data_IF_192112774257
#
_entry.id   IF_192112774257
#
_cell.length_a   1.000
_cell.length_b   1.000
_cell.length_c   1.000
_cell.angle_alpha   90.00
_cell.angle_beta   90.00
_cell.angle_gamma   90.00
#
_symmetry.space_group_name_H-M   'P 1'
#
loop_
_entity.id
_entity.type
_entity.pdbx_description
1 polymer ?
#
# COMPACT_ATOMS: atom_id res chain seq x y z
N UNK A 1 -26.99 -2.35 66.36
CA UNK A 1 -27.25 -2.44 64.85
C UNK A 1 -26.14 -1.77 64.10
N UNK A 2 -25.15 -2.16 63.72
CA UNK A 2 -24.25 -1.58 62.88
C UNK A 2 -24.33 -2.04 61.36
N UNK A 3 -24.70 -0.96 60.61
CA UNK A 3 -25.14 -0.87 59.28
C UNK A 3 -23.43 -0.75 58.53
N UNK A 4 -23.13 -1.71 57.86
CA UNK A 4 -21.94 -1.86 56.94
C UNK A 4 -22.79 -1.66 55.80
N UNK A 5 -22.10 0.18 55.47
CA UNK A 5 -21.62 1.02 53.90
C UNK A 5 -20.59 -0.63 53.18
N UNK A 6 -20.76 -1.10 52.60
CA UNK A 6 -20.18 -2.17 51.38
C UNK A 6 -19.63 -0.74 49.90
N UNK A 7 -19.01 -0.11 49.68
CA UNK A 7 -18.49 0.63 49.01
C UNK A 7 -18.38 -0.32 47.97
N UNK A 8 -18.85 -0.11 47.07
CA UNK A 8 -18.45 -1.14 45.36
C UNK A 8 -17.92 -0.27 44.93
N UNK A 9 -16.54 -0.13 44.67
CA UNK A 9 -15.47 0.69 44.05
C UNK A 9 -15.31 0.18 42.72
N UNK A 10 -16.80 0.84 41.51
CA UNK A 10 -16.83 0.36 40.66
C UNK A 10 -15.53 0.93 39.73
N UNK A 11 -14.57 0.23 39.58
CA UNK A 11 -13.21 0.41 38.77
C UNK A 11 -13.72 0.34 37.26
N UNK A 12 -13.73 1.75 36.52
CA UNK A 12 -14.30 2.05 35.16
C UNK A 12 -12.66 1.62 34.46
N UNK A 13 -12.39 0.49 33.75
CA UNK A 13 -11.48 0.20 32.72
C UNK A 13 -11.74 1.84 31.85
N UNK A 14 -11.13 2.64 31.83
CA UNK A 14 -10.72 3.34 30.84
C UNK A 14 -9.95 2.81 29.69
N UNK A 15 -10.51 2.08 29.12
CA UNK A 15 -10.18 1.69 27.31
C UNK A 15 -9.49 3.07 27.06
N UNK A 16 -8.53 2.99 26.97
CA UNK A 16 -7.73 4.08 26.50
C UNK A 16 -7.71 3.87 24.85
N UNK A 17 -9.03 5.19 23.76
CA UNK A 17 -9.19 4.71 22.80
C UNK A 17 -8.15 5.11 21.59
N UNK A 18 -7.85 4.47 20.68
CA UNK A 18 -6.93 4.30 19.55
C UNK A 18 -7.30 6.23 19.21
N UNK A 19 -6.56 7.15 18.61
CA UNK A 19 -6.75 8.42 18.14
C UNK A 19 -6.19 7.70 16.32
N UNK A 20 -7.31 8.18 15.79
CA UNK A 20 -7.05 8.51 14.28
C UNK A 20 -6.80 9.85 13.93
N UNK A 21 -5.76 10.34 13.28
CA UNK A 21 -5.07 11.50 12.68
C UNK A 21 -5.46 11.64 11.21
N UNK A 22 -6.29 12.64 10.56
CA UNK A 22 -6.14 12.79 8.85
C UNK A 22 -6.02 14.09 8.96
N UNK A 23 -5.47 14.04 7.52
CA UNK A 23 -5.12 15.51 7.29
C UNK A 23 -4.62 15.19 5.92
N UNK A 24 -3.88 16.07 5.25
CA UNK A 24 -3.58 16.39 4.16
C UNK A 24 -2.02 17.28 4.07
N UNK A 25 -1.20 16.71 3.54
CA UNK A 25 0.14 17.05 3.29
C UNK A 25 0.61 17.25 1.95
N UNK A 26 1.13 18.73 1.29
CA UNK A 26 1.44 18.72 -0.28
C UNK A 26 0.48 18.16 -0.83
N UNK A 27 -0.97 18.30 -1.38
CA UNK A 27 -1.65 17.33 -1.79
C UNK A 27 -1.99 15.86 -1.80
N UNK A 28 -1.55 15.79 -1.14
CA UNK A 28 -1.86 14.10 -0.65
C UNK A 28 -2.29 13.94 0.53
N UNK A 29 -3.02 12.60 0.37
CA UNK A 29 -3.93 12.44 2.25
C UNK A 29 -2.70 11.82 3.32
N UNK A 30 -3.17 11.63 4.18
CA UNK A 30 -2.95 10.76 5.13
C UNK A 30 -3.61 10.88 6.48
N UNK A 31 -3.16 9.50 6.88
CA UNK A 31 -3.36 8.99 8.30
C UNK A 31 -2.07 8.74 9.22
N UNK A 32 -2.83 9.07 10.25
CA UNK A 32 -1.76 8.44 11.57
C UNK A 32 -2.92 7.86 12.37
N UNK A 33 -2.55 6.48 13.22
CA UNK A 33 -3.11 5.64 13.70
C UNK A 33 -2.45 5.65 14.80
N UNK A 34 -2.93 6.50 16.57
CA UNK A 34 -2.16 6.01 17.73
C UNK A 34 -2.78 4.79 18.51
N UNK A 35 -2.29 3.84 18.81
CA UNK A 35 -2.36 2.80 19.51
C UNK A 35 -2.85 3.60 20.58
N UNK A 36 -3.76 2.66 21.55
CA UNK A 36 -4.46 3.06 23.17
C UNK A 36 -3.02 3.57 23.81
N UNK A 37 -2.08 2.64 23.63
CA UNK A 37 -0.78 2.73 24.81
C UNK A 37 0.44 2.75 23.64
N UNK A 38 0.93 3.73 23.40
CA UNK A 38 2.16 4.39 22.36
C UNK A 38 3.26 3.87 22.97
N UNK A 39 4.02 2.87 22.63
CA UNK A 39 5.65 2.58 22.98
C UNK A 39 6.27 2.60 22.37
N UNK A 40 6.38 4.17 22.08
CA UNK A 40 7.58 5.10 21.36
C UNK A 40 8.11 4.55 20.12
N UNK A 41 7.35 3.46 19.67
CA UNK A 41 7.60 3.59 18.35
C UNK A 41 6.91 3.59 17.13
N UNK A 42 7.85 3.85 15.70
CA UNK A 42 6.56 4.38 14.33
C UNK A 42 6.41 3.00 13.66
N UNK A 43 5.49 3.12 12.85
CA UNK A 43 5.78 2.55 11.33
C UNK A 43 4.95 3.35 10.42
N UNK A 44 6.37 3.62 9.39
CA UNK A 44 5.88 4.14 8.49
C UNK A 44 5.27 3.21 7.30
N UNK A 45 3.66 3.72 6.88
CA UNK A 45 3.54 2.54 6.11
C UNK A 45 3.18 3.01 4.42
N UNK A 46 3.59 2.32 3.75
CA UNK A 46 3.73 2.56 1.94
C UNK A 46 2.72 1.74 1.78
N UNK A 47 1.57 2.10 1.14
CA UNK A 47 0.55 1.31 0.53
C UNK A 47 1.35 0.70 -1.17
N UNK A 48 0.46 -0.23 -2.16
CA UNK A 48 0.72 -0.70 -3.30
C UNK A 48 -0.14 0.34 -4.27
N UNK A 49 0.13 -0.44 -5.70
CA UNK A 49 -0.67 0.24 -6.83
C UNK A 49 -2.15 1.12 -6.30
N UNK A 50 -2.49 2.25 -6.61
CA UNK A 50 -3.63 2.74 -6.60
C UNK A 50 -3.91 2.52 -8.06
N UNK A 51 -5.52 2.51 -8.75
CA UNK A 51 -6.03 2.89 -9.93
C UNK A 51 -6.21 4.12 -9.60
N UNK A 52 -6.64 4.86 -10.88
CA UNK A 52 -6.90 6.05 -10.80
C UNK A 52 -8.22 6.04 -10.75
N UNK A 53 -8.70 6.83 -9.72
CA UNK A 53 -10.13 7.16 -9.60
C UNK A 53 -10.66 6.38 -7.98
N UNK A 54 -9.81 5.55 -7.90
CA UNK A 54 -9.63 5.03 -6.12
C UNK A 54 -10.01 5.36 -5.12
N UNK A 55 -10.93 5.53 -3.77
CA UNK A 55 -10.76 6.68 -3.21
C UNK A 55 -9.82 6.36 -2.15
N UNK A 56 -9.40 7.54 -1.74
CA UNK A 56 -7.93 7.65 -0.97
C UNK A 56 -8.32 6.69 0.67
N UNK A 57 -7.48 6.05 0.83
CA UNK A 57 -7.43 4.99 2.03
C UNK A 57 -7.67 5.88 3.44
N UNK A 58 -7.08 7.85 3.20
CA UNK A 58 -7.31 8.51 4.49
C UNK A 58 -8.95 8.75 4.61
N UNK A 59 -9.75 8.48 3.09
CA UNK A 59 -10.89 9.34 3.07
C UNK A 59 -12.13 8.08 3.73
N UNK A 60 -11.89 7.15 4.00
CA UNK A 60 -12.48 5.99 4.37
C UNK A 60 -12.24 5.49 5.99
N UNK A 61 -11.46 6.46 6.38
CA UNK A 61 -10.97 6.18 8.20
C UNK A 61 -10.79 4.42 8.44
N UNK A 62 -10.43 4.17 7.39
CA UNK A 62 -10.71 2.21 7.64
C UNK A 62 -9.09 1.49 7.82
N UNK A 63 -9.10 0.99 9.39
CA UNK A 63 -7.54 0.90 9.22
C UNK A 63 -7.36 -0.87 8.15
N UNK A 64 -6.66 -0.69 7.63
CA UNK A 64 -6.06 -1.97 7.00
C UNK A 64 -6.19 -3.05 7.97
N UNK A 65 -6.79 -4.22 7.96
CA UNK A 65 -6.82 -5.49 8.95
C UNK A 65 -5.54 -5.76 9.50
N UNK A 66 -4.84 -5.89 8.13
CA UNK A 66 -3.09 -6.11 8.81
C UNK A 66 -2.37 -5.50 9.53
N UNK A 67 -2.97 -3.95 9.55
CA UNK A 67 -1.96 -2.90 10.28
C UNK A 67 -2.41 -3.31 11.96
N UNK A 68 -3.86 -3.43 12.26
CA UNK A 68 -4.31 -3.84 13.37
C UNK A 68 -3.55 -3.90 14.30
N UNK A 69 -2.46 -5.75 13.68
CA UNK A 69 -1.36 -6.29 14.42
C UNK A 69 -0.31 -5.55 14.82
N UNK A 70 -0.17 -4.20 14.24
CA UNK A 70 0.74 -3.47 14.80
C UNK A 70 0.56 -2.38 15.73
N UNK A 71 -0.46 -2.18 15.68
CA UNK A 71 -1.49 -1.16 16.94
C UNK A 71 -1.47 -2.13 18.37
N UNK A 72 -1.95 -2.87 18.16
CA UNK A 72 -2.43 -4.06 19.25
C UNK A 72 -1.04 -4.32 19.82
N UNK A 73 0.26 -3.86 19.34
CA UNK A 73 1.90 -4.04 19.94
C UNK A 73 2.15 -2.65 20.17
N UNK A 74 1.31 -1.57 20.31
CA UNK A 74 1.48 -0.51 20.75
C UNK A 74 2.13 0.62 19.58
N UNK A 75 2.52 0.52 18.88
CA UNK A 75 3.48 0.65 17.56
C UNK A 75 2.21 1.98 16.87
N UNK A 76 2.68 3.25 16.84
CA UNK A 76 2.12 4.26 16.06
C UNK A 76 1.96 3.67 14.39
N UNK A 77 1.22 3.85 13.56
CA UNK A 77 1.46 3.61 12.11
C UNK A 77 0.80 4.30 11.51
N UNK A 78 1.56 5.36 10.34
CA UNK A 78 1.92 6.69 9.81
C UNK A 78 1.54 6.21 8.21
N UNK A 79 0.50 6.61 7.14
CA UNK A 79 0.87 6.39 5.49
C UNK A 79 -0.10 7.60 5.05
N UNK A 80 0.59 7.52 3.84
CA UNK A 80 0.15 8.88 3.24
C UNK A 80 -0.67 8.27 1.90
N UNK A 81 -1.68 8.61 1.36
CA UNK A 81 -2.14 8.41 0.44
C UNK A 81 -1.51 8.74 -1.07
N UNK A 82 -0.33 9.47 -0.95
CA UNK A 82 0.21 10.20 -1.74
C UNK A 82 -0.42 11.00 -2.67
N UNK A 83 0.40 12.28 -3.37
CA UNK A 83 -0.67 13.14 -4.22
C UNK A 83 -0.99 12.91 -5.18
N UNK A 84 -0.56 11.88 -6.06
CA UNK A 84 -1.01 11.08 -6.74
C UNK A 84 -1.68 9.71 -7.14
N UNK A 85 -2.09 8.98 -8.09
CA UNK A 85 -2.53 7.89 -7.98
C UNK A 85 -1.61 7.29 -9.04
N UNK A 86 -1.93 5.84 -9.41
CA UNK A 86 -0.73 5.26 -10.52
C UNK A 86 0.20 4.99 -10.12
N UNK A 87 1.44 4.89 -10.68
CA UNK A 87 2.85 4.47 -10.15
C UNK A 87 3.31 5.72 -9.52
N UNK A 88 2.99 5.56 -8.53
CA UNK A 88 3.72 7.05 -7.61
C UNK A 88 5.29 7.14 -7.12
N UNK A 89 5.91 6.13 -7.53
CA UNK A 89 7.24 5.49 -6.66
C UNK A 89 7.94 6.94 -5.90
N UNK A 90 8.32 7.58 -7.07
CA UNK A 90 9.29 8.71 -6.31
C UNK A 90 8.17 10.09 -5.53
N UNK A 91 6.79 9.86 -5.47
CA UNK A 91 6.28 10.71 -5.05
C UNK A 91 5.57 10.48 -3.31
N UNK A 92 5.52 8.85 -3.70
CA UNK A 92 5.29 8.15 -2.31
C UNK A 92 6.92 7.80 -1.65
N UNK A 93 7.99 8.19 -1.77
CA UNK A 93 9.23 8.26 -0.70
C UNK A 93 9.14 9.53 -0.33
N UNK A 94 8.87 10.58 -1.32
CA UNK A 94 8.79 11.81 -0.86
C UNK A 94 7.59 12.11 0.27
N UNK A 95 6.70 11.56 -0.30
CA UNK A 95 5.15 12.27 1.03
C UNK A 95 5.05 11.13 2.17
N UNK A 96 6.07 10.15 2.04
CA UNK A 96 6.20 8.94 3.27
C UNK A 96 7.23 9.80 4.81
N UNK A 97 8.42 10.49 3.95
CA UNK A 97 9.00 11.45 4.30
C UNK A 97 9.03 12.94 5.00
N UNK A 98 7.98 13.22 4.42
CA UNK A 98 7.16 14.44 4.56
C UNK A 98 6.28 14.00 5.79
N UNK A 99 5.61 13.01 5.60
CA UNK A 99 4.91 12.63 6.75
C UNK A 99 5.05 12.06 7.82
N UNK A 100 6.59 11.58 7.73
CA UNK A 100 7.35 11.29 8.91
C UNK A 100 7.78 12.39 9.79
N UNK A 101 8.14 12.98 9.10
CA UNK A 101 8.67 14.69 9.94
C UNK A 101 7.45 15.23 10.61
N UNK A 102 5.99 15.27 9.40
CA UNK A 102 5.05 16.04 10.44
C UNK A 102 5.06 15.04 11.76
N UNK A 103 4.90 14.02 11.62
CA UNK A 103 4.79 13.10 13.11
C UNK A 103 5.80 13.51 13.92
N UNK A 104 7.14 13.47 13.73
CA UNK A 104 7.87 13.82 14.91
C UNK A 104 7.88 15.28 15.48
N UNK A 105 7.03 16.21 14.41
CA UNK A 105 6.69 17.28 15.08
C UNK A 105 5.88 17.87 15.86
N UNK A 106 4.53 16.65 15.76
CA UNK A 106 3.39 16.90 15.86
C UNK A 106 2.91 15.77 17.22
N UNK A 107 3.81 14.73 17.39
CA UNK A 107 3.64 13.58 18.22
C UNK A 107 4.74 13.59 19.42
N UNK A 108 5.78 14.03 18.94
CA UNK A 108 7.24 13.46 19.46
C UNK A 108 8.14 12.67 18.59
N UNK A 109 9.63 12.70 18.81
CA UNK A 109 10.60 11.43 17.47
C UNK A 109 10.30 10.33 18.63
N UNK A 110 9.88 9.84 18.40
CA UNK A 110 9.85 8.22 18.34
C UNK A 110 11.53 7.54 18.70
N UNK A 111 11.16 6.69 19.79
CA UNK A 111 12.23 5.66 19.79
C UNK A 111 13.17 5.01 18.31
N UNK A 112 12.40 4.32 18.19
CA UNK A 112 12.72 3.91 16.65
C UNK A 112 11.45 3.88 15.52
N UNK A 113 11.46 4.22 14.37
CA UNK A 113 11.23 4.32 12.97
C UNK A 113 11.35 2.95 12.36
N UNK A 114 10.04 2.72 11.97
CA UNK A 114 10.39 1.56 10.94
C UNK A 114 9.68 1.58 9.54
N UNK A 115 9.84 1.37 8.65
CA UNK A 115 9.14 1.19 7.17
C UNK A 115 8.93 0.18 6.45
N UNK A 116 7.63 0.17 6.27
CA UNK A 116 7.33 -1.25 5.93
C UNK A 116 6.41 -0.67 4.41
N UNK A 117 6.20 -1.61 3.36
CA UNK A 117 5.45 -1.64 2.28
C UNK A 117 4.93 -2.85 1.94
N UNK A 118 4.20 -2.90 0.78
CA UNK A 118 3.40 -3.99 -0.21
C UNK A 118 3.60 -3.38 -2.10
N UNK A 119 3.94 -4.25 -2.46
CA UNK A 119 3.78 -4.24 -3.48
C UNK A 119 4.73 -2.93 -4.26
N UNK A 120 4.19 -1.98 -4.93
CA UNK A 120 5.01 -0.64 -5.21
C UNK A 120 5.22 -0.04 -3.83
N UNK A 121 4.25 -0.13 -2.72
CA UNK A 121 5.04 0.29 -1.30
C UNK A 121 6.36 -0.27 -0.91
N UNK A 122 6.34 -1.55 -0.87
CA UNK A 122 7.31 -2.37 -0.97
C UNK A 122 8.76 -1.53 -1.59
N UNK A 123 8.50 -1.50 -3.20
CA UNK A 123 9.49 -0.69 -3.92
C UNK A 123 9.65 0.97 -3.22
N UNK A 124 8.76 1.34 -2.75
CA UNK A 124 8.54 2.47 -2.28
C UNK A 124 9.57 2.55 -0.63
N UNK A 125 9.59 1.65 -0.04
CA UNK A 125 10.48 1.01 1.02
C UNK A 125 11.81 1.21 0.77
N UNK A 126 11.91 0.53 -0.26
CA UNK A 126 13.61 0.15 -0.20
C UNK A 126 14.06 1.74 -0.87
N UNK A 127 13.34 2.48 -1.80
CA UNK A 127 14.34 3.69 -2.00
C UNK A 127 13.71 4.47 -0.66
N UNK A 128 12.88 4.33 0.04
CA UNK A 128 13.53 5.23 1.43
C UNK A 128 14.17 5.21 2.37
N UNK A 129 14.43 4.02 2.85
CA UNK A 129 15.63 3.18 3.26
C UNK A 129 17.07 3.84 2.29
N UNK A 130 17.39 3.65 1.02
CA UNK A 130 18.37 4.14 0.66
C UNK A 130 18.44 5.65 0.66
N UNK A 131 17.42 6.63 0.67
CA UNK A 131 17.87 7.94 0.77
C UNK A 131 17.84 8.84 1.60
N UNK A 132 16.62 8.02 2.89
CA UNK A 132 16.41 8.39 4.24
C UNK A 132 16.90 7.35 5.22
N UNK A 133 17.69 6.25 4.90
CA UNK A 133 18.03 5.14 6.34
C UNK A 133 18.60 5.82 7.36
N UNK A 134 19.24 6.84 7.37
CA UNK A 134 19.47 7.87 8.83
C UNK A 134 18.37 7.49 9.82
N UNK A 135 17.64 7.95 9.27
CA UNK A 135 16.09 7.94 10.07
C UNK A 135 15.55 7.12 10.51
N UNK A 136 15.54 5.76 10.28
CA UNK A 136 14.68 4.04 10.19
C UNK A 136 15.50 3.53 10.77
N UNK A 137 14.91 2.48 11.45
CA UNK A 137 16.04 1.61 12.00
C UNK A 137 15.20 -0.09 11.66
N UNK A 138 15.12 -0.21 10.82
CA UNK A 138 14.67 -1.10 9.69
C UNK A 138 13.30 -1.11 8.88
N UNK A 139 13.20 -2.34 7.96
CA UNK A 139 12.56 -1.91 6.75
C UNK A 139 11.99 -3.21 6.79
N UNK A 140 10.55 -2.99 6.08
CA UNK A 140 10.14 -4.48 5.67
C UNK A 140 9.14 -4.55 4.45
N UNK A 141 9.96 -4.83 3.28
CA UNK A 141 9.18 -4.69 2.14
C UNK A 141 8.69 -5.87 1.85
N UNK A 142 7.22 -6.17 1.13
CA UNK A 142 6.21 -7.07 1.11
C UNK A 142 6.20 -7.51 -0.05
N UNK A 143 6.41 -8.47 -0.82
CA UNK A 143 6.34 -8.40 -1.90
C UNK A 143 6.59 -7.39 -2.94
N UNK A 144 7.98 -7.05 -2.86
CA UNK A 144 8.09 -5.75 -3.57
C UNK A 144 8.39 -5.27 -4.78
N UNK A 145 8.00 -4.41 -5.34
CA UNK A 145 8.61 -4.08 -6.89
C UNK A 145 10.30 -3.54 -6.74
N UNK A 146 10.71 -5.12 -6.90
CA UNK A 146 12.33 -4.99 -6.18
C UNK A 146 13.68 -4.50 -7.87
N UNK A 147 12.69 -4.86 -8.80
CA UNK A 147 13.60 -4.28 -10.25
C UNK A 147 13.76 -2.35 -10.44
N UNK A 148 14.58 -1.86 -10.89
CA UNK A 148 14.27 -0.52 -11.33
C UNK A 148 13.00 -0.42 -12.26
N UNK A 149 12.44 0.75 -12.29
CA UNK A 149 11.50 0.81 -13.10
C UNK A 149 11.12 0.39 -14.29
N UNK A 150 12.42 0.97 -15.12
CA UNK A 150 12.79 0.43 -16.77
C UNK A 150 12.98 -0.84 -16.76
N UNK A 151 13.39 -2.05 -16.08
CA UNK A 151 13.37 -2.63 -16.02
C UNK A 151 12.25 -3.52 -15.90
N UNK A 152 10.81 -2.83 -14.86
CA UNK A 152 10.19 -3.20 -14.54
C UNK A 152 8.67 -3.07 -16.11
N UNK A 153 8.76 -2.26 -16.21
CA UNK A 153 8.17 -1.87 -17.83
C UNK A 153 8.97 -2.80 -18.89
N UNK A 154 10.08 -3.04 -18.92
CA UNK A 154 10.22 -3.75 -20.04
C UNK A 154 9.85 -5.04 -20.00
N UNK A 155 10.12 -5.77 -18.99
CA UNK A 155 9.35 -6.85 -18.50
C UNK A 155 7.92 -6.75 -18.89
N UNK A 156 6.90 -5.90 -18.33
CA UNK A 156 5.93 -6.01 -18.97
C UNK A 156 5.36 -5.81 -20.35
N UNK A 157 6.44 -5.16 -21.09
CA UNK A 157 6.51 -5.06 -22.59
C UNK A 157 6.64 -6.42 -23.17
N UNK A 158 7.73 -7.18 -22.18
CA UNK A 158 8.11 -8.00 -23.28
C UNK A 158 6.86 -9.26 -22.87
N UNK A 159 6.45 -9.28 -21.67
CA UNK A 159 5.02 -10.69 -21.27
C UNK A 159 4.12 -10.06 -22.52
N UNK A 160 3.74 -8.40 -22.95
CA UNK A 160 2.77 -8.04 -23.89
C UNK A 160 2.72 -8.48 -24.87
N UNK A 161 4.31 -8.09 -25.45
CA UNK A 161 4.44 -8.64 -27.02
C UNK A 161 4.57 -10.28 -27.06
N UNK A 162 4.63 -10.67 -26.32
CA UNK A 162 4.48 -12.52 -26.52
C UNK A 162 3.30 -13.02 -26.37
N UNK A 163 2.39 -11.92 -25.56
CA UNK A 163 1.18 -12.51 -25.65
C UNK A 163 0.73 -12.44 -27.35
N UNK A 164 0.42 -10.81 -27.28
CA UNK A 164 0.30 -10.71 -28.95
C UNK A 164 0.94 -10.98 -29.58
N UNK A 165 1.79 -11.96 -29.67
CA UNK A 165 2.43 -12.71 -30.90
C UNK A 165 2.08 -14.14 -30.63
N UNK A 166 2.13 -14.90 -29.81
CA UNK A 166 0.87 -15.99 -30.00
C UNK A 166 -0.31 -15.98 -29.97
N UNK A 167 -1.45 -15.04 -29.65
CA UNK A 167 -2.45 -15.15 -29.51
C UNK A 167 -2.58 -14.09 -29.96
N UNK A 168 -2.67 -13.59 -31.61
CA UNK A 168 -3.14 -12.03 -32.04
C UNK A 168 -4.37 -11.49 -31.17
N UNK A 169 -4.59 -10.38 -30.96
CA UNK A 169 -5.61 -9.89 -30.68
C UNK A 169 -6.49 -10.01 -29.28
N UNK A 170 -5.31 -10.90 -28.33
CA UNK A 170 -5.93 -11.33 -26.91
C UNK A 170 -5.91 -10.35 -25.91
N UNK A 171 -4.94 -9.29 -25.80
CA UNK A 171 -4.52 -8.36 -25.55
C UNK A 171 -5.03 -7.00 -26.22
N UNK A 172 -5.16 -5.83 -25.70
CA UNK A 172 -5.53 -4.38 -26.77
C UNK A 172 -4.30 -4.13 -27.00
N UNK A 173 -4.78 -3.55 -28.30
CA UNK A 173 -3.13 -2.64 -29.25
C UNK A 173 -2.54 -1.76 -28.09
N UNK A 174 -1.35 -1.35 -28.34
CA UNK A 174 -0.12 -0.74 -28.14
C UNK A 174 -0.93 1.08 -27.99
N UNK A 175 -1.47 0.74 -29.42
CA UNK A 175 -2.51 2.30 -29.58
C UNK A 175 -3.97 2.59 -28.36
N UNK A 176 -4.15 1.67 -27.93
CA UNK A 176 -5.61 1.57 -26.88
C UNK A 176 -5.23 1.53 -25.97
N UNK A 177 -4.12 1.27 -25.26
CA UNK A 177 -3.61 1.47 -23.95
C UNK A 177 -2.91 2.19 -23.45
N UNK A 178 -2.01 3.11 -24.58
CA UNK A 178 -1.34 4.22 -24.27
C UNK A 178 -2.62 5.54 -24.70
N UNK A 179 -3.66 5.21 -24.90
CA UNK A 179 -4.53 6.57 -25.54
C UNK A 179 -5.20 6.56 -24.20
N UNK A 180 -5.01 8.25 -23.90
CA UNK A 180 -5.48 8.63 -22.27
C UNK A 180 -7.44 8.32 -22.25
N UNK A 181 -7.50 8.55 -23.46
CA UNK A 181 -9.50 9.01 -24.14
C UNK A 181 -9.53 7.23 -24.18
N UNK A 182 -8.72 6.50 -23.88
CA UNK A 182 -9.23 4.77 -24.00
C UNK A 182 -9.73 4.52 -22.71
N UNK A 183 -10.90 4.02 -22.65
CA UNK A 183 -11.40 3.19 -21.65
C UNK A 183 -10.56 1.91 -21.68
N UNK A 184 -9.80 1.55 -22.26
CA UNK A 184 -8.97 0.18 -22.54
C UNK A 184 -7.67 0.59 -21.63
N UNK A 185 -7.19 1.68 -21.30
CA UNK A 185 -5.91 1.74 -20.54
C UNK A 185 -6.12 1.71 -18.76
N UNK A 186 -7.59 2.43 -18.54
CA UNK A 186 -7.93 2.31 -17.13
C UNK A 186 -8.85 1.27 -16.93
N UNK A 187 -8.41 -0.43 -16.08
CA UNK A 187 -9.29 -1.21 -15.99
C UNK A 187 -9.09 -1.56 -14.54
N UNK A 188 -10.37 -1.35 -14.26
CA UNK A 188 -10.59 -1.85 -13.25
C UNK A 188 -10.15 -3.32 -12.52
N UNK A 189 -10.19 -3.41 -11.25
CA UNK A 189 -9.69 -5.03 -11.10
C UNK A 189 -10.95 -6.08 -11.82
N UNK A 190 -12.32 -5.63 -11.23
CA UNK A 190 -12.86 -6.32 -12.24
C UNK A 190 -12.63 -6.79 -13.66
N UNK A 191 -12.43 -5.67 -14.13
CA UNK A 191 -12.06 -5.66 -15.82
C UNK A 191 -10.60 -6.57 -16.05
N UNK A 192 -9.99 -6.56 -15.49
CA UNK A 192 -8.55 -6.95 -15.59
C UNK A 192 -8.80 -8.48 -15.34
N UNK A 193 -9.74 -8.84 -14.20
CA UNK A 193 -10.04 -10.54 -13.55
C UNK A 193 -10.84 -11.09 -14.69
N UNK A 194 -11.75 -10.39 -15.60
CA UNK A 194 -12.29 -10.84 -16.74
C UNK A 194 -11.61 -10.93 -17.86
N UNK A 195 -10.59 -10.14 -18.03
CA UNK A 195 -9.59 -10.89 -19.50
C UNK A 195 -8.26 -11.43 -18.65
N UNK A 196 -8.00 -11.52 -17.34
CA UNK A 196 -7.48 -12.67 -17.12
C UNK A 196 -7.61 -13.84 -17.47
N UNK A 197 -9.50 -14.08 -17.08
CA UNK A 197 -9.98 -15.30 -17.32
C UNK A 197 -10.43 -15.80 -18.86
N UNK A 198 -9.76 -14.58 -19.69
CA UNK A 198 -9.95 -15.03 -21.68
C UNK A 198 -9.11 -15.07 -21.63
N UNK A 199 -7.74 -14.88 -21.04
CA UNK A 199 -6.33 -15.23 -21.41
C UNK A 199 -6.38 -16.36 -21.07
N UNK A 200 -6.46 -16.83 -19.63
CA UNK A 200 -6.55 -18.33 -19.25
C UNK A 200 -7.22 -19.30 -20.14
N UNK A 201 -8.11 -18.88 -20.38
CA UNK A 201 -9.34 -19.77 -21.48
C UNK A 201 -8.18 -20.09 -22.46
N UNK A 202 -7.44 -18.62 -23.38
CA UNK A 202 -7.40 -19.32 -24.56
C UNK A 202 -5.60 -19.85 -24.72
N UNK A 203 -4.89 -19.83 -23.41
CA UNK A 203 -4.02 -20.44 -23.23
C UNK A 203 -4.15 -22.57 -23.35
N UNK A 204 -5.39 -22.57 -22.19
CA UNK A 204 -5.90 -23.46 -22.11
C UNK A 204 -6.35 -24.28 -23.49
N UNK A 205 -7.17 -23.27 -24.06
CA UNK A 205 -7.45 -23.75 -25.63
C UNK A 205 -6.38 -24.67 -26.79
N UNK A 206 -5.14 -23.80 -26.21
CA UNK A 206 -3.60 -24.37 -27.44
C UNK A 206 -3.43 -25.51 -26.71
N UNK A 207 -3.48 -26.44 -27.53
CA UNK A 207 -2.45 -28.08 -26.89
C UNK A 207 -1.25 -27.28 -27.30
N UNK A 208 -0.43 -26.52 -26.78
CA UNK A 208 1.13 -26.39 -27.20
C UNK A 208 2.16 -26.19 -25.89
N UNK A 209 3.19 -26.67 -26.09
CA UNK A 209 4.44 -26.97 -25.02
C UNK A 209 3.96 -25.46 -24.42
N UNK A 210 3.55 -24.18 -24.91
CA UNK A 210 3.38 -23.10 -24.09
C UNK A 210 2.38 -23.14 -22.98
N UNK A 211 1.09 -23.75 -22.85
CA UNK A 211 0.22 -24.15 -21.85
C UNK A 211 1.15 -24.72 -21.17
N UNK A 212 2.15 -25.86 -20.76
CA UNK A 212 2.70 -26.48 -19.82
C UNK A 212 3.65 -25.70 -19.28
N UNK A 213 4.74 -24.61 -20.07
CA UNK A 213 5.64 -23.89 -19.79
C UNK A 213 4.76 -22.97 -19.08
N UNK A 214 3.63 -22.20 -19.08
CA UNK A 214 2.90 -21.02 -18.05
C UNK A 214 2.28 -21.50 -17.10
N UNK A 215 2.06 -23.40 -17.05
CA UNK A 215 1.47 -23.76 -15.84
C UNK A 215 2.30 -24.51 -14.53
N UNK A 216 3.38 -23.92 -14.70
CA UNK A 216 5.02 -24.32 -13.80
C UNK A 216 5.33 -23.25 -13.25
#
# INVERSE_FOLDING_TARGET
MKKLFLLLALSTTLFAQQKIDLGTLKGGGYQVLMPAKWNKKLVMYAHGYQFMGTPAASANAGLDKRLQVILDRGFAVAASDYPIQGFALPEGVDATEELRQAFVKKMGKPDSTFMMGHSMGGGITFATLENFGQHYNGGLPLCPLSSRPYLQCRKEFDMYATLNGLFPGIVPSLKDIFDINSSVGFVSFATAGQRMGEIKKALLQKDSVLAVAFAK
#
